data_IF_617861411340
#
_entry.id   IF_617861411340
#
_cell.length_a   1.000
_cell.length_b   1.000
_cell.length_c   1.000
_cell.angle_alpha   90.00
_cell.angle_beta   90.00
_cell.angle_gamma   90.00
#
_symmetry.space_group_name_H-M   'P 1'
#
loop_
_entity.id
_entity.type
_entity.pdbx_description
1 polymer ?
#
# COMPACT_ATOMS: atom_id res chain seq x y z
N UNK A 1 19.40 -28.50 47.26
CA UNK A 1 20.14 -28.43 45.59
C UNK A 1 19.22 -28.58 44.20
N UNK A 2 18.10 -29.35 44.06
CA UNK A 2 17.41 -29.27 43.04
C UNK A 2 16.47 -27.98 42.95
N UNK A 3 16.21 -26.99 43.68
CA UNK A 3 15.61 -25.99 44.00
C UNK A 3 16.24 -24.79 43.14
N UNK A 4 17.18 -24.56 42.27
CA UNK A 4 17.63 -23.69 41.91
C UNK A 4 17.26 -24.00 40.24
N UNK A 5 16.82 -24.67 39.55
CA UNK A 5 16.64 -25.67 38.10
C UNK A 5 15.18 -24.91 37.71
N UNK A 6 13.95 -24.62 38.51
CA UNK A 6 13.41 -24.08 38.57
C UNK A 6 12.62 -22.41 38.40
N UNK A 7 14.22 -21.89 39.10
CA UNK A 7 13.94 -20.17 38.78
C UNK A 7 14.41 -19.98 37.69
N UNK A 8 15.55 -20.70 37.00
CA UNK A 8 15.72 -20.38 35.30
C UNK A 8 14.95 -20.68 34.27
N UNK A 9 14.19 -21.44 34.11
CA UNK A 9 12.91 -21.70 33.25
C UNK A 9 11.82 -20.69 33.20
N UNK A 10 11.48 -19.91 34.45
CA UNK A 10 9.96 -18.67 34.22
C UNK A 10 10.68 -17.57 33.67
N UNK A 11 12.09 -17.33 33.47
CA UNK A 11 12.87 -16.04 33.03
C UNK A 11 13.12 -15.98 31.09
N UNK A 12 12.50 -17.42 31.10
CA UNK A 12 12.52 -17.58 29.72
C UNK A 12 11.38 -17.43 28.66
N UNK A 13 10.01 -17.21 29.38
CA UNK A 13 9.00 -16.68 28.84
C UNK A 13 8.39 -15.39 28.60
N UNK A 14 9.50 -14.53 29.19
CA UNK A 14 8.86 -13.06 29.54
C UNK A 14 9.14 -12.24 27.90
N UNK A 15 9.56 -12.42 26.74
CA UNK A 15 9.99 -11.94 25.91
C UNK A 15 9.50 -11.98 24.24
N UNK A 16 8.26 -12.72 24.42
CA UNK A 16 7.61 -12.14 23.27
C UNK A 16 6.52 -10.75 23.30
N UNK A 17 7.57 -9.80 22.47
CA UNK A 17 7.03 -8.58 22.11
C UNK A 17 6.57 -9.05 21.04
N UNK A 18 4.88 -8.89 20.80
CA UNK A 18 4.08 -9.29 19.85
C UNK A 18 4.41 -7.39 19.40
N UNK A 19 4.83 -7.26 18.14
CA UNK A 19 5.18 -6.86 17.02
C UNK A 19 3.64 -6.28 16.14
N UNK A 20 2.74 -4.87 16.22
CA UNK A 20 1.48 -5.39 15.19
C UNK A 20 2.39 -4.89 13.74
N UNK A 21 2.78 -5.98 12.82
CA UNK A 21 2.92 -5.33 11.48
C UNK A 21 2.16 -4.29 10.93
N UNK A 22 2.88 -3.37 10.32
CA UNK A 22 2.27 -2.71 9.65
C UNK A 22 2.14 -3.06 8.58
N UNK A 23 1.02 -2.71 7.61
CA UNK A 23 0.51 -3.44 6.46
C UNK A 23 0.88 -1.85 5.62
N UNK A 24 1.22 -2.38 4.20
CA UNK A 24 0.96 -0.89 3.30
C UNK A 24 0.92 -1.62 2.05
N UNK A 25 0.24 -1.48 1.10
CA UNK A 25 -0.50 -2.05 0.25
C UNK A 25 -0.20 -0.82 -0.59
N UNK A 26 -0.60 -1.41 -2.10
CA UNK A 26 -1.10 -0.92 -3.64
C UNK A 26 -1.77 -1.68 -4.22
N UNK A 27 -3.19 -1.06 -4.86
CA UNK A 27 -3.92 -1.73 -5.39
C UNK A 27 -4.55 -0.96 -6.55
N UNK A 28 -4.88 -1.20 -7.36
CA UNK A 28 -5.33 -0.97 -9.00
C UNK A 28 -6.14 -0.87 -9.12
N UNK A 29 -6.79 -0.15 -10.04
CA UNK A 29 -8.93 -0.42 -10.21
C UNK A 29 -8.79 -1.30 -11.00
N UNK A 30 -8.01 -1.54 -11.99
CA UNK A 30 -7.99 -2.39 -13.32
C UNK A 30 -5.95 -2.58 -13.40
N UNK A 31 -5.98 -3.87 -14.03
CA UNK A 31 -4.50 -4.38 -14.24
C UNK A 31 -4.08 -4.09 -15.86
N UNK A 32 -4.94 -3.96 -16.31
CA UNK A 32 -5.45 -4.00 -17.78
C UNK A 32 -6.50 -3.12 -18.64
N UNK A 33 -5.86 -2.20 -19.40
CA UNK A 33 -6.62 -1.18 -19.69
C UNK A 33 -6.09 -0.27 -21.19
N UNK A 34 -7.23 0.06 -21.63
CA UNK A 34 -7.23 0.71 -23.09
C UNK A 34 -6.03 1.63 -22.90
N UNK A 35 -5.25 2.20 -23.95
CA UNK A 35 -4.30 3.42 -24.43
C UNK A 35 -5.24 4.63 -23.92
N UNK A 36 -6.50 4.75 -23.99
CA UNK A 36 -7.26 5.99 -24.13
C UNK A 36 -8.08 5.48 -22.94
N UNK A 37 -8.23 5.28 -21.47
CA UNK A 37 -8.45 4.81 -20.44
C UNK A 37 -7.73 5.51 -19.51
N UNK A 38 -8.61 5.77 -18.27
CA UNK A 38 -7.12 5.97 -17.06
C UNK A 38 -7.58 4.57 -15.80
N UNK A 39 -6.54 4.93 -14.96
CA UNK A 39 -6.80 4.17 -13.72
C UNK A 39 -6.53 4.79 -12.94
N UNK A 40 -6.87 4.39 -11.61
CA UNK A 40 -6.82 4.85 -10.13
C UNK A 40 -6.24 4.00 -9.44
N UNK A 41 -4.82 4.55 -8.95
CA UNK A 41 -4.42 3.64 -8.30
C UNK A 41 -4.44 4.00 -6.40
N UNK A 42 -4.14 3.05 -5.53
CA UNK A 42 -4.32 3.57 -3.90
C UNK A 42 -3.26 2.70 -3.76
N UNK A 43 -2.57 3.62 -2.55
CA UNK A 43 -1.57 3.29 -1.70
C UNK A 43 -2.57 3.46 -0.15
N UNK A 44 -2.85 2.27 0.13
CA UNK A 44 -3.05 2.10 2.23
C UNK A 44 -2.66 1.69 2.87
N UNK A 45 -2.17 2.33 3.64
CA UNK A 45 -1.69 2.10 5.30
C UNK A 45 -2.49 2.11 6.11
N UNK A 46 -2.25 0.75 7.25
CA UNK A 46 -2.96 0.86 7.94
C UNK A 46 -2.90 1.97 9.64
N UNK A 47 -1.72 2.52 9.27
CA UNK A 47 -1.02 3.70 10.91
C UNK A 47 -0.72 4.76 10.28
N UNK A 48 -0.50 5.49 11.36
CA UNK A 48 -0.26 7.11 10.86
C UNK A 48 1.10 7.32 10.20
N UNK A 49 1.42 7.29 8.52
CA UNK A 49 2.49 7.40 8.59
C UNK A 49 2.97 8.81 7.95
N UNK A 50 4.27 9.46 8.10
CA UNK A 50 4.89 10.22 7.40
C UNK A 50 5.86 9.84 6.33
N UNK A 51 5.78 11.01 5.45
CA UNK A 51 7.17 10.83 4.20
C UNK A 51 6.56 10.11 2.78
N UNK A 52 5.06 9.98 2.97
CA UNK A 52 4.65 9.22 1.53
C UNK A 52 5.58 9.97 0.48
N UNK A 53 5.81 8.58 -0.86
CA UNK A 53 6.68 8.83 -1.81
C UNK A 53 6.07 8.30 -2.55
N UNK A 54 5.31 8.45 -3.86
CA UNK A 54 5.04 7.48 -4.75
C UNK A 54 6.11 7.08 -5.40
N UNK A 55 5.76 5.83 -6.41
CA UNK A 55 6.74 5.83 -7.46
C UNK A 55 6.58 6.72 -8.68
N UNK A 56 7.73 6.37 -9.44
CA UNK A 56 7.95 7.55 -10.50
C UNK A 56 7.02 7.64 -11.54
N UNK A 57 5.94 6.41 -11.56
CA UNK A 57 5.03 6.27 -12.32
C UNK A 57 5.18 6.40 -13.83
N UNK A 58 6.40 5.73 -14.36
CA UNK A 58 7.02 6.02 -15.65
C UNK A 58 6.01 5.19 -16.52
N UNK A 59 6.02 5.88 -17.91
CA UNK A 59 4.56 5.46 -19.01
C UNK A 59 3.56 5.61 -18.68
N UNK A 60 3.10 6.49 -17.34
CA UNK A 60 2.02 7.15 -17.33
C UNK A 60 1.91 8.73 -17.03
N UNK A 61 0.79 9.36 -17.32
CA UNK A 61 0.56 10.90 -17.00
C UNK A 61 -0.51 10.71 -15.61
N UNK A 62 -0.22 11.67 -14.53
CA UNK A 62 -0.54 12.01 -13.69
C UNK A 62 -1.97 12.96 -14.12
N UNK A 63 -3.00 12.41 -13.80
CA UNK A 63 -4.00 13.00 -14.61
C UNK A 63 -5.40 13.57 -13.24
N UNK A 64 -4.81 13.08 -12.11
CA UNK A 64 -5.68 13.42 -11.08
C UNK A 64 -4.82 12.99 -9.63
N UNK A 65 -4.52 13.71 -8.55
CA UNK A 65 -4.65 13.56 -7.59
C UNK A 65 -3.07 14.32 -6.89
N UNK A 66 -2.67 13.80 -5.99
CA UNK A 66 -2.80 13.38 -4.73
C UNK A 66 -4.33 13.27 -4.25
N UNK A 67 -5.00 12.17 -3.87
CA UNK A 67 -5.69 12.53 -2.93
C UNK A 67 -5.68 11.77 -1.48
N UNK A 68 -5.74 12.39 -0.95
CA UNK A 68 -5.68 11.72 0.44
C UNK A 68 -7.00 11.68 1.25
N UNK A 69 -7.19 10.32 2.12
CA UNK A 69 -8.35 10.32 2.70
C UNK A 69 -7.91 9.11 3.87
N UNK A 70 -8.75 9.40 5.00
CA UNK A 70 -8.43 8.92 6.56
C UNK A 70 -9.53 8.09 6.79
N UNK A 71 -9.92 7.05 6.95
CA UNK A 71 -10.61 6.09 7.73
C UNK A 71 -10.54 6.29 9.13
N UNK A 72 -11.14 5.92 9.90
CA UNK A 72 -10.98 6.04 11.10
C UNK A 72 -12.25 4.54 11.59
N UNK A 73 -12.68 3.62 11.82
CA UNK A 73 -13.68 2.68 12.55
C UNK A 73 -13.62 2.13 14.13
N UNK A 74 -14.47 2.04 14.31
CA UNK A 74 -14.51 1.23 15.98
C UNK A 74 -16.17 0.59 15.66
N UNK A 75 -15.83 -0.64 15.99
CA UNK A 75 -16.37 -2.45 15.69
C UNK A 75 -15.98 -3.16 16.67
N UNK A 76 -17.34 -3.44 17.66
CA UNK A 76 -17.19 -4.25 18.68
C UNK A 76 -15.79 -3.85 19.47
N UNK A 77 -15.32 -2.49 19.63
CA UNK A 77 -14.55 -2.41 20.63
C UNK A 77 -12.89 -1.90 19.85
N UNK A 78 -12.92 -2.50 18.48
CA UNK A 78 -11.72 -2.69 18.12
C UNK A 78 -11.67 -1.56 16.88
N UNK A 79 -10.62 -0.69 17.23
CA UNK A 79 -10.08 0.31 16.56
C UNK A 79 -9.60 -0.25 15.15
N UNK A 80 -10.28 0.64 14.03
CA UNK A 80 -9.51 0.12 12.65
C UNK A 80 -9.51 1.41 11.82
N UNK A 81 -8.06 1.29 11.24
CA UNK A 81 -7.49 3.01 11.01
C UNK A 81 -7.01 2.60 9.79
N UNK A 82 -6.97 3.59 8.93
CA UNK A 82 -6.45 3.11 7.24
C UNK A 82 -6.44 4.52 6.47
N UNK A 83 -5.09 5.05 6.03
CA UNK A 83 -4.28 6.21 5.37
C UNK A 83 -4.75 5.61 3.68
N UNK A 84 -5.00 6.30 2.85
CA UNK A 84 -4.79 6.06 1.54
C UNK A 84 -4.45 7.21 0.90
N UNK A 85 -3.88 7.46 -0.13
CA UNK A 85 -3.19 7.82 -1.25
C UNK A 85 -3.92 7.47 -2.50
N UNK A 86 -4.25 8.26 -3.28
CA UNK A 86 -5.13 8.18 -4.47
C UNK A 86 -4.18 8.86 -5.76
N UNK A 87 -4.43 8.30 -6.60
CA UNK A 87 -3.74 9.01 -8.08
C UNK A 87 -4.71 8.36 -9.16
N UNK A 88 -4.92 9.11 -10.04
CA UNK A 88 -5.87 8.92 -11.55
C UNK A 88 -4.19 9.22 -12.51
N UNK A 89 -4.13 7.62 -13.40
CA UNK A 89 -3.32 7.96 -13.83
C UNK A 89 -3.93 6.99 -15.56
N UNK A 90 -3.19 8.18 -16.66
CA UNK A 90 -3.31 7.72 -18.31
C UNK A 90 -2.22 7.34 -18.67
N UNK A 91 -2.16 5.76 -19.23
CA UNK A 91 -1.32 5.51 -20.33
C UNK A 91 -0.69 6.44 -21.22
N UNK A 92 0.94 6.03 -21.46
CA UNK A 92 1.46 6.94 -22.48
C UNK A 92 1.37 6.12 -23.76
N UNK A 93 2.01 5.02 -23.89
CA UNK A 93 1.68 3.87 -24.71
C UNK A 93 1.59 2.37 -24.51
N UNK A 94 1.41 1.93 -25.44
CA UNK A 94 1.28 0.39 -24.84
C UNK A 94 1.80 -0.14 -24.86
N UNK A 95 1.94 -1.40 -23.78
CA UNK A 95 2.54 -2.72 -23.26
C UNK A 95 2.85 -2.87 -22.33
N UNK A 96 3.18 -4.08 -21.86
CA UNK A 96 3.08 -4.38 -20.59
C UNK A 96 4.52 -3.98 -19.48
N UNK A 97 3.96 -3.09 -18.14
CA UNK A 97 4.71 -2.36 -17.44
C UNK A 97 4.72 -2.68 -16.10
N UNK A 98 5.55 -2.04 -15.26
CA UNK A 98 5.45 -2.32 -13.76
C UNK A 98 5.42 -1.21 -13.17
N UNK A 99 4.68 -0.79 -12.08
CA UNK A 99 4.56 0.05 -11.68
C UNK A 99 5.32 -0.14 -10.52
N UNK A 100 6.52 0.47 -10.15
CA UNK A 100 7.57 -0.08 -8.57
C UNK A 100 6.66 0.65 -7.75
N UNK A 101 7.63 0.72 -6.86
CA UNK A 101 7.03 0.90 -5.06
C UNK A 101 6.77 1.93 -4.40
N UNK A 102 5.77 1.79 -3.98
CA UNK A 102 5.96 3.40 -3.04
C UNK A 102 6.40 2.96 -1.28
N UNK A 103 6.59 4.25 -0.80
CA UNK A 103 7.41 4.17 0.14
C UNK A 103 6.66 4.93 1.37
N UNK A 104 6.93 4.84 2.40
CA UNK A 104 6.22 5.44 3.54
C UNK A 104 7.37 5.57 5.11
N UNK A 105 7.19 5.79 6.43
CA UNK A 105 7.62 5.94 7.21
C UNK A 105 6.93 5.70 8.69
N UNK A 106 6.87 4.83 9.33
CA UNK A 106 6.32 4.37 10.32
C UNK A 106 7.09 4.17 11.72
N UNK A 107 6.79 5.37 12.43
CA UNK A 107 7.96 5.01 13.25
C UNK A 107 9.34 5.14 13.43
N UNK A 108 9.77 5.79 12.20
CA UNK A 108 11.20 5.95 12.33
C UNK A 108 11.47 4.94 11.29
N UNK A 109 10.90 4.37 10.64
CA UNK A 109 11.09 2.86 9.74
C UNK A 109 10.56 3.02 8.37
N UNK A 110 10.73 2.58 7.35
CA UNK A 110 10.19 3.04 5.94
C UNK A 110 9.87 1.59 5.37
N UNK A 111 8.67 1.72 5.41
CA UNK A 111 7.79 0.43 4.55
C UNK A 111 7.65 0.53 3.13
N UNK A 112 7.52 -0.51 2.27
CA UNK A 112 7.21 -0.25 0.48
C UNK A 112 6.53 -1.03 0.05
N UNK A 113 5.60 -0.59 -1.09
CA UNK A 113 4.45 -1.54 -1.70
C UNK A 113 4.85 -2.95 -2.30
N UNK A 114 4.26 -3.53 -2.42
CA UNK A 114 4.85 -4.45 -3.67
C UNK A 114 4.62 -3.69 -5.25
N UNK A 115 5.42 -4.19 -6.31
CA UNK A 115 5.21 -3.80 -7.42
C UNK A 115 4.07 -4.29 -8.11
N UNK A 116 3.45 -3.56 -8.85
CA UNK A 116 2.17 -3.88 -9.34
C UNK A 116 2.74 -4.30 -11.07
N UNK A 117 2.37 -5.42 -11.73
CA UNK A 117 1.88 -5.62 -13.36
C UNK A 117 0.32 -4.88 -14.00
N UNK A 118 0.94 -3.84 -14.81
CA UNK A 118 -0.13 -3.25 -15.79
C UNK A 118 0.19 -3.64 -17.00
N UNK A 119 -1.30 -4.15 -17.77
CA UNK A 119 -1.01 -4.21 -19.17
C UNK A 119 -2.02 -3.03 -19.69
N UNK A 120 -1.30 -2.34 -21.00
CA UNK A 120 -1.73 -1.75 -21.71
C UNK A 120 -1.99 -2.15 -22.88
N UNK A 121 -3.68 -1.81 -23.44
CA UNK A 121 -3.92 -2.58 -24.62
C UNK A 121 -3.97 -1.12 -25.54
N UNK A 122 -4.44 -1.80 -27.39
CA UNK A 122 -5.01 -0.35 -27.93
C UNK A 122 -6.07 0.25 -27.54
N UNK A 123 -6.33 1.37 -27.65
CA UNK A 123 -7.77 2.26 -27.37
C UNK A 123 -8.93 1.37 -27.30
N UNK A 124 -9.80 1.86 -26.66
CA UNK A 124 -10.64 0.77 -27.02
C UNK A 124 -12.08 2.05 -27.48
N UNK A 125 -13.24 1.55 -28.21
CA UNK A 125 -14.17 2.40 -28.60
C UNK A 125 -15.15 3.20 -27.42
N UNK A 126 -15.11 2.99 -26.01
CA UNK A 126 -15.84 3.58 -25.21
C UNK A 126 -15.17 3.68 -24.04
N UNK A 127 -14.08 4.39 -23.62
CA UNK A 127 -13.32 4.57 -22.35
C UNK A 127 -14.06 4.24 -21.46
N UNK A 128 -14.02 4.10 -20.21
CA UNK A 128 -14.61 4.01 -18.51
C UNK A 128 -13.76 4.68 -18.24
N UNK A 129 -14.34 5.83 -17.38
CA UNK A 129 -13.34 6.69 -15.92
C UNK A 129 -13.84 5.68 -15.03
N UNK A 130 -12.71 5.94 -14.31
CA UNK A 130 -12.84 4.95 -12.78
C UNK A 130 -12.68 5.96 -12.21
#
# INVERSE_FOLDING_TARGET
MKKFIFLHIIFLLSSFSFFSQVEFNAKLSKNSLGLNERVKIEFSVDKDGDNFTPPSFENFRIVGGPSQSIRNSWVNGKRSYSKTYSYFLSPIKKGSFVIGQASIEVNGKIYKTSPININITASIDKPVDI
#
